data_IF_908934563078
#
_entry.id   IF_908934563078
#
_cell.length_a   1.000
_cell.length_b   1.000
_cell.length_c   1.000
_cell.angle_alpha   90.00
_cell.angle_beta   90.00
_cell.angle_gamma   90.00
#
_symmetry.space_group_name_H-M   'P 1'
#
loop_
_entity.id
_entity.type
_entity.pdbx_description
1 polymer ?
#
# COMPACT_ATOMS: atom_id res chain seq x y z
N UNK A 1 -2.32 21.26 15.10
CA UNK A 1 -3.57 21.03 14.22
C UNK A 1 -3.25 21.04 12.67
N UNK A 2 -3.68 19.83 12.10
CA UNK A 2 -2.71 20.17 10.45
C UNK A 2 -2.95 20.51 9.53
N UNK A 3 -2.44 21.11 8.34
CA UNK A 3 -2.97 22.18 7.37
C UNK A 3 -3.55 21.01 6.66
N UNK A 4 -4.87 21.24 6.15
CA UNK A 4 -5.49 20.87 5.48
C UNK A 4 -4.84 20.98 3.60
N UNK A 5 -5.22 19.19 3.45
CA UNK A 5 -4.17 18.83 2.43
C UNK A 5 -5.05 20.27 0.93
N UNK A 6 -4.29 20.73 -0.02
CA UNK A 6 -4.53 21.96 -0.52
C UNK A 6 -4.86 20.98 -2.27
N UNK A 7 -5.34 21.54 -3.42
CA UNK A 7 -5.50 21.20 -4.28
C UNK A 7 -4.12 21.11 -5.30
N UNK A 8 -3.26 22.23 -5.14
CA UNK A 8 -1.92 22.35 -5.34
C UNK A 8 -0.78 21.46 -5.10
N UNK A 9 -1.35 20.88 -3.67
CA UNK A 9 -0.34 19.69 -3.27
C UNK A 9 -0.21 18.60 -3.97
N UNK A 10 -1.94 17.78 -4.43
CA UNK A 10 -2.25 17.37 -5.66
C UNK A 10 -1.30 17.50 -6.99
N UNK A 11 -1.62 18.20 -7.56
CA UNK A 11 -0.96 18.39 -8.92
C UNK A 11 0.33 18.50 -8.61
N UNK A 12 1.03 18.83 -8.01
CA UNK A 12 2.57 18.67 -7.61
C UNK A 12 2.97 17.04 -7.39
N UNK A 13 1.95 16.26 -6.89
CA UNK A 13 2.16 14.78 -6.95
C UNK A 13 2.27 14.28 -7.88
N UNK A 14 1.02 14.72 -8.90
CA UNK A 14 1.39 14.41 -9.62
C UNK A 14 2.47 14.61 -10.79
N UNK A 15 2.55 15.51 -10.78
CA UNK A 15 3.79 16.31 -11.49
C UNK A 15 5.13 15.70 -11.33
N UNK A 16 5.37 15.38 -9.53
CA UNK A 16 6.60 14.25 -9.44
C UNK A 16 6.40 12.95 -9.77
N UNK A 17 5.44 12.41 -9.74
CA UNK A 17 5.02 10.72 -10.19
C UNK A 17 4.75 10.63 -11.75
N UNK A 18 4.82 11.55 -12.44
CA UNK A 18 4.99 12.03 -13.75
C UNK A 18 6.33 12.49 -14.08
N UNK A 19 7.43 13.24 -13.79
CA UNK A 19 8.60 13.32 -14.47
C UNK A 19 9.42 12.28 -13.49
N UNK A 20 9.22 11.08 -12.86
CA UNK A 20 10.08 10.16 -11.80
C UNK A 20 9.65 9.01 -12.83
N UNK A 21 8.41 8.97 -13.60
CA UNK A 21 8.21 7.87 -14.84
C UNK A 21 7.63 6.56 -13.98
N UNK A 22 6.99 7.49 -12.67
CA UNK A 22 5.91 6.23 -11.89
C UNK A 22 4.59 6.45 -12.72
N UNK A 23 4.73 4.72 -12.92
CA UNK A 23 3.22 4.24 -13.75
C UNK A 23 2.22 3.43 -12.58
N UNK A 24 2.86 3.17 -11.68
CA UNK A 24 2.31 2.60 -10.44
C UNK A 24 2.12 2.99 -9.39
N UNK A 25 1.52 3.27 -8.52
CA UNK A 25 1.41 3.28 -7.13
C UNK A 25 0.94 2.42 -5.84
N UNK A 26 1.74 1.72 -4.86
CA UNK A 26 1.27 0.55 -4.57
C UNK A 26 0.90 1.24 -2.31
N UNK A 27 0.47 1.19 -1.77
CA UNK A 27 0.08 1.25 -0.29
C UNK A 27 -0.02 0.32 0.41
N UNK A 28 0.53 0.14 1.25
CA UNK A 28 0.45 -1.12 2.33
C UNK A 28 -0.92 -0.64 3.07
N UNK A 29 -1.49 -1.23 4.09
CA UNK A 29 -3.25 -0.97 4.24
C UNK A 29 -2.74 -0.33 5.27
N UNK A 30 -2.68 -0.92 6.43
CA UNK A 30 -2.75 -0.76 8.51
C UNK A 30 -1.19 0.22 8.54
N UNK A 31 -2.00 1.55 9.34
CA UNK A 31 -0.89 2.62 9.60
C UNK A 31 0.10 3.22 8.39
N UNK A 32 -0.53 2.76 7.50
CA UNK A 32 -0.11 3.34 5.72
C UNK A 32 -1.50 4.15 5.00
N UNK A 33 -1.81 3.39 4.44
CA UNK A 33 -3.78 3.90 3.88
C UNK A 33 -4.64 4.50 4.88
N UNK A 34 -4.78 3.84 6.26
CA UNK A 34 -5.51 3.43 7.29
C UNK A 34 -4.76 4.03 8.05
N UNK A 35 -4.77 5.19 9.25
CA UNK A 35 -4.19 5.76 10.53
C UNK A 35 -4.28 4.54 11.69
N UNK A 36 -4.57 3.20 11.31
CA UNK A 36 -5.32 2.23 12.38
C UNK A 36 -4.79 0.56 12.39
N UNK A 37 -3.92 -0.18 12.99
CA UNK A 37 -3.72 -1.56 12.65
C UNK A 37 -5.07 -2.64 13.05
N UNK A 38 -5.12 -3.06 11.92
CA UNK A 38 -6.04 -4.27 11.79
C UNK A 38 -6.25 -5.60 12.55
N UNK A 39 -4.54 -5.81 12.74
CA UNK A 39 -3.96 -6.46 13.93
C UNK A 39 -4.03 -8.20 13.22
N UNK A 40 -4.06 -7.87 12.25
CA UNK A 40 -4.33 -9.15 10.61
C UNK A 40 -5.69 -9.66 10.25
N UNK A 41 -6.41 -8.93 11.58
CA UNK A 41 -7.88 -9.41 10.72
C UNK A 41 -8.94 -8.46 11.52
N UNK A 42 -10.28 -8.28 11.36
CA UNK A 42 -10.99 -7.12 11.66
C UNK A 42 -12.25 -7.61 12.24
N UNK A 43 -12.98 -7.52 13.59
CA UNK A 43 -14.34 -7.67 13.06
C UNK A 43 -15.33 -6.85 12.47
N UNK A 44 -16.24 -7.39 11.56
CA UNK A 44 -17.19 -7.25 10.40
C UNK A 44 -17.97 -5.57 11.17
N UNK A 45 -18.07 -5.72 12.41
CA UNK A 45 -18.36 -4.57 12.57
C UNK A 45 -17.82 -3.24 13.00
N UNK A 46 -16.47 -3.77 13.07
CA UNK A 46 -15.28 -2.04 13.04
C UNK A 46 -15.11 -1.73 11.82
N UNK A 47 -15.57 -2.56 10.74
CA UNK A 47 -14.84 -1.87 9.23
C UNK A 47 -15.59 -0.44 9.21
N UNK A 48 -16.55 -0.53 9.60
CA UNK A 48 -16.52 1.41 9.12
C UNK A 48 -15.84 2.42 10.44
N UNK A 49 -15.49 2.14 11.61
CA UNK A 49 -14.61 3.11 12.49
C UNK A 49 -13.30 2.55 11.83
N UNK A 50 -12.72 1.41 11.03
CA UNK A 50 -11.82 1.55 10.32
C UNK A 50 -11.01 2.09 9.37
N UNK A 51 -12.12 1.85 8.26
CA UNK A 51 -12.27 2.60 6.77
C UNK A 51 -12.62 4.27 7.49
N UNK A 52 -12.78 4.95 8.33
CA UNK A 52 -13.05 6.20 8.92
C UNK A 52 -11.79 6.58 9.48
N UNK A 53 -10.83 5.83 9.29
CA UNK A 53 -9.06 6.00 9.89
C UNK A 53 -8.47 6.41 8.52
N UNK A 54 -9.07 5.92 7.11
CA UNK A 54 -8.13 6.39 5.67
C UNK A 54 -8.03 7.83 6.35
N UNK A 55 -6.48 8.03 5.28
CA UNK A 55 -6.03 9.29 5.82
C UNK A 55 -6.21 10.55 4.68
N UNK A 56 -6.27 11.02 4.85
CA UNK A 56 -6.53 12.55 4.08
C UNK A 56 -5.39 12.50 2.75
N UNK A 57 -4.18 12.71 2.68
CA UNK A 57 -3.30 12.04 1.92
C UNK A 57 -3.90 10.75 0.68
N UNK A 58 -4.61 9.89 1.70
CA UNK A 58 -4.78 8.44 0.95
C UNK A 58 -5.96 8.68 0.03
N UNK A 59 -7.08 9.57 0.74
CA UNK A 59 -8.79 9.71 0.04
C UNK A 59 -8.54 10.61 -0.97
N UNK A 60 -7.73 11.82 -1.14
CA UNK A 60 -8.03 12.88 -1.81
C UNK A 60 -6.54 12.30 -3.31
N UNK A 61 -5.37 12.09 -2.84
CA UNK A 61 -4.69 11.73 -3.93
C UNK A 61 -5.00 10.68 -5.13
N UNK A 62 -5.31 9.06 -4.64
CA UNK A 62 -6.43 8.17 -5.20
C UNK A 62 -6.96 8.52 -6.30
N UNK A 63 -8.16 9.40 -6.00
CA UNK A 63 -8.88 9.37 -7.57
C UNK A 63 -8.51 10.16 -8.39
N UNK A 64 -6.91 11.23 -8.01
CA UNK A 64 -6.53 11.62 -9.05
C UNK A 64 -5.57 10.57 -9.71
N UNK A 65 -4.86 10.01 -8.76
CA UNK A 65 -3.88 8.84 -9.85
C UNK A 65 -4.79 8.09 -10.75
N UNK A 66 -6.44 7.84 -10.10
CA UNK A 66 -6.97 7.14 -11.16
C UNK A 66 -7.65 7.64 -12.26
N UNK A 67 -7.73 9.54 -11.88
CA UNK A 67 -7.81 9.99 -13.57
C UNK A 67 -6.52 9.99 -14.14
N UNK A 68 -5.94 9.88 -13.57
CA UNK A 68 -4.19 10.11 -14.18
C UNK A 68 -3.75 9.11 -15.21
N UNK A 69 -4.79 7.79 -14.38
CA UNK A 69 -4.43 6.55 -15.59
C UNK A 69 -3.36 5.89 -14.66
N UNK A 70 -3.03 6.14 -13.91
CA UNK A 70 -1.84 5.33 -12.84
C UNK A 70 -2.52 4.35 -12.47
N UNK A 71 -1.41 3.15 -12.43
CA UNK A 71 -2.19 1.81 -12.24
C UNK A 71 -2.12 1.69 -10.43
N UNK A 72 -2.91 1.48 -9.62
CA UNK A 72 -2.93 1.31 -8.07
C UNK A 72 -3.31 0.07 -7.43
N UNK A 73 -2.33 -0.26 -6.53
CA UNK A 73 -2.35 -1.40 -6.08
C UNK A 73 -2.19 -0.84 -4.03
N UNK A 74 -2.49 -2.12 -3.62
CA UNK A 74 -2.58 -2.22 -2.10
C UNK A 74 -1.16 -3.72 -2.02
N UNK A 75 -0.51 -3.10 -1.16
CA UNK A 75 0.18 -4.69 -0.77
C UNK A 75 0.29 -4.87 0.66
N UNK A 76 -0.68 -5.82 1.75
CA UNK A 76 -0.94 -5.42 2.72
C UNK A 76 -0.27 -7.17 3.05
N UNK A 77 0.21 -7.59 4.38
CA UNK A 77 0.41 -8.58 5.15
C UNK A 77 -1.07 -9.09 6.25
N UNK A 78 -2.17 -8.69 5.71
CA UNK A 78 -3.22 -9.32 6.15
C UNK A 78 -3.10 -10.61 5.48
N UNK A 79 -2.56 -11.45 6.27
CA UNK A 79 -3.03 -13.19 5.51
C UNK A 79 -3.60 -14.02 5.91
N UNK A 80 -4.55 -14.04 4.57
CA UNK A 80 -5.60 -14.89 4.42
C UNK A 80 -4.95 -16.44 4.74
N UNK A 81 -3.76 -16.67 4.13
CA UNK A 81 -3.39 -18.03 4.40
C UNK A 81 -2.28 -18.54 5.56
N UNK A 82 -2.05 -17.51 6.28
CA UNK A 82 -1.30 -17.92 7.61
C UNK A 82 -2.87 -18.54 8.29
N UNK A 83 -3.82 -17.84 8.40
CA UNK A 83 -5.34 -18.24 9.48
C UNK A 83 -5.51 -19.52 8.43
N UNK A 84 -5.87 -19.54 7.40
CA UNK A 84 -6.06 -20.89 6.29
C UNK A 84 -5.32 -22.32 7.00
N UNK A 85 -4.09 -22.17 7.25
CA UNK A 85 -3.09 -23.21 7.12
C UNK A 85 -3.09 -23.64 9.04
N UNK A 86 -3.93 -22.64 9.55
CA UNK A 86 -3.97 -23.75 11.04
C UNK A 86 -2.70 -22.92 11.80
N UNK A 87 -1.72 -22.15 11.12
CA UNK A 87 -0.37 -21.98 12.19
C UNK A 87 -1.12 -20.90 12.95
N UNK A 88 -2.15 -20.37 13.55
CA UNK A 88 -2.50 -19.54 14.44
C UNK A 88 -3.40 -20.09 14.98
N UNK A 89 -2.86 -20.05 17.00
CA UNK A 89 -3.44 -20.69 17.93
C UNK A 89 -4.98 -20.51 18.17
N UNK A 90 -5.75 -19.19 17.37
CA UNK A 90 -6.83 -19.34 17.23
C UNK A 90 -7.66 -19.39 16.62
N UNK A 91 -8.76 -20.13 15.40
CA UNK A 91 -9.02 -20.32 14.44
C UNK A 91 -10.08 -18.77 14.60
N UNK A 92 -9.92 -17.96 13.31
CA UNK A 92 -10.92 -16.83 13.40
C UNK A 92 -12.03 -16.97 12.59
N UNK A 93 -13.00 -16.88 13.13
CA UNK A 93 -14.76 -17.04 12.80
C UNK A 93 -14.49 -15.75 11.58
N UNK A 94 -14.65 -15.96 10.42
CA UNK A 94 -15.15 -15.44 9.40
C UNK A 94 -16.51 -15.06 9.02
N UNK A 95 -17.77 -15.52 10.15
CA UNK A 95 -19.02 -15.02 10.04
C UNK A 95 -18.63 -13.46 10.68
N UNK A 96 -18.10 -13.75 11.59
CA UNK A 96 -17.61 -12.61 12.46
C UNK A 96 -16.40 -11.56 11.92
N UNK A 97 -15.59 -11.62 11.41
CA UNK A 97 -14.17 -10.95 11.48
C UNK A 97 -14.08 -11.02 9.44
N UNK A 98 -12.64 -10.48 9.26
CA UNK A 98 -12.58 -10.39 8.03
C UNK A 98 -11.27 -9.89 7.98
N UNK A 99 -10.28 -10.27 6.93
CA UNK A 99 -8.72 -10.09 7.22
C UNK A 99 -8.60 -10.48 5.72
N UNK A 100 -7.15 -10.14 4.83
CA UNK A 100 -6.82 -10.93 3.75
C UNK A 100 -7.18 -9.38 2.78
N UNK A 101 -7.51 -9.71 1.54
CA UNK A 101 -8.31 -9.29 0.25
C UNK A 101 -9.72 -8.91 0.69
N UNK A 102 -10.86 -9.42 1.78
CA UNK A 102 -11.66 -8.86 1.60
C UNK A 102 -11.77 -7.79 2.84
N UNK A 103 -10.87 -7.72 3.92
CA UNK A 103 -10.66 -6.33 4.28
C UNK A 103 -10.15 -5.39 3.87
N UNK A 104 -9.08 -5.52 2.67
CA UNK A 104 -8.86 -4.42 1.78
C UNK A 104 -9.96 -3.58 1.06
N UNK A 105 -10.90 -5.19 0.26
CA UNK A 105 -11.67 -4.92 -0.60
C UNK A 105 -12.63 -4.06 0.01
N UNK A 106 -13.47 -4.09 1.58
CA UNK A 106 -13.87 -3.71 2.18
C UNK A 106 -13.38 -2.01 2.24
N UNK A 107 -12.21 -1.97 2.91
CA UNK A 107 -11.92 -0.47 3.25
C UNK A 107 -12.06 0.38 1.53
N UNK A 108 -11.25 -0.43 0.11
CA UNK A 108 -11.77 0.76 -0.58
C UNK A 108 -13.04 0.90 -1.11
N UNK A 109 -14.14 0.01 -0.89
CA UNK A 109 -15.49 0.10 -1.03
C UNK A 109 -16.50 1.31 0.12
N UNK A 110 -15.44 1.19 0.83
CA UNK A 110 -15.97 2.45 1.52
C UNK A 110 -15.16 3.56 1.68
N UNK A 111 -13.91 3.65 0.87
CA UNK A 111 -13.82 4.74 0.53
C UNK A 111 -13.63 5.65 -0.42
N UNK A 112 -14.44 4.74 -1.63
CA UNK A 112 -14.46 5.41 -2.72
C UNK A 112 -15.40 4.97 -3.54
N UNK A 113 -15.49 5.39 -4.61
CA UNK A 113 -17.25 5.03 -5.58
C UNK A 113 -16.35 3.62 -6.30
N UNK A 114 -17.20 2.81 -6.26
CA UNK A 114 -16.81 1.22 -6.85
C UNK A 114 -16.15 1.04 -8.42
N UNK A 115 -16.24 2.60 -9.25
CA UNK A 115 -14.95 2.46 -9.98
C UNK A 115 -13.47 2.84 -9.80
N UNK A 116 -13.61 3.51 -8.77
CA UNK A 116 -12.24 3.85 -7.98
C UNK A 116 -12.06 2.19 -7.36
N UNK A 117 -12.78 1.83 -6.64
CA UNK A 117 -12.65 0.90 -5.67
C UNK A 117 -11.92 -0.77 -6.15
N UNK A 118 -12.68 -0.84 -7.47
CA UNK A 118 -11.92 -2.16 -7.99
C UNK A 118 -11.40 -1.45 -9.00
N UNK A 119 -10.72 -1.14 -9.28
CA UNK A 119 -9.14 -0.47 -10.10
C UNK A 119 -7.97 -0.97 -9.35
N UNK A 120 -8.20 -1.65 -7.65
CA UNK A 120 -6.76 -1.50 -7.25
C UNK A 120 -7.01 -3.27 -7.61
N UNK A 121 -5.58 -3.57 -8.11
CA UNK A 121 -5.03 -5.16 -7.80
C UNK A 121 -4.68 -5.01 -6.19
N UNK A 122 -5.00 -6.34 -5.75
CA UNK A 122 -5.06 -6.22 -4.10
C UNK A 122 -4.07 -7.90 -3.88
N UNK A 123 -3.06 -7.40 -3.20
CA UNK A 123 -2.01 -8.13 -2.80
C UNK A 123 -1.98 -8.63 -1.55
N UNK A 124 -2.60 -9.15 -1.09
CA UNK A 124 -3.25 -9.34 0.53
C UNK A 124 -2.41 -10.70 1.26
N UNK A 125 -1.24 -11.52 0.47
CA UNK A 125 -1.11 -13.04 0.73
C UNK A 125 0.35 -13.40 0.62
N UNK A 126 0.76 -13.86 1.45
CA UNK A 126 2.44 -14.16 1.91
C UNK A 126 1.86 -15.74 2.11
N UNK A 127 2.64 -16.37 0.66
CA UNK A 127 2.92 -18.03 0.67
C UNK A 127 3.47 -18.31 1.43
N UNK A 128 3.78 -17.65 2.79
CA UNK A 128 4.70 -18.48 4.05
C UNK A 128 4.67 -19.98 4.40
N UNK A 129 3.26 -20.22 4.28
CA UNK A 129 2.71 -21.82 4.29
C UNK A 129 3.01 -22.52 3.62
N UNK A 130 3.45 -21.87 2.22
CA UNK A 130 3.87 -23.29 1.30
C UNK A 130 5.54 -23.07 0.90
N UNK A 131 6.44 -22.33 1.38
CA UNK A 131 7.86 -22.37 0.82
C UNK A 131 8.08 -22.91 2.34
N UNK A 132 9.48 -23.10 1.86
CA UNK A 132 10.60 -23.15 3.12
C UNK A 132 11.25 -22.49 3.73
N UNK A 133 11.67 -22.08 4.76
CA UNK A 133 11.82 -20.99 5.84
C UNK A 133 12.59 -20.19 5.05
N UNK A 134 13.37 -20.40 4.11
CA UNK A 134 14.85 -20.08 3.07
C UNK A 134 14.31 -19.52 1.99
N UNK A 135 13.27 -19.55 1.17
CA UNK A 135 13.06 -19.01 0.23
C UNK A 135 13.20 -17.39 -0.04
N UNK A 136 13.76 -16.52 -0.35
CA UNK A 136 14.12 -15.10 -0.21
C UNK A 136 12.94 -14.41 -1.02
N UNK A 137 11.88 -14.98 -1.61
CA UNK A 137 10.75 -14.16 -2.12
C UNK A 137 9.60 -14.31 -1.30
N UNK A 138 10.12 -14.88 0.08
CA UNK A 138 8.99 -15.06 0.99
C UNK A 138 9.11 -13.95 1.90
N UNK A 139 10.42 -13.28 1.99
CA UNK A 139 10.62 -12.19 3.00
C UNK A 139 9.82 -10.77 2.94
N UNK A 140 9.35 -10.34 3.70
CA UNK A 140 9.32 -9.14 3.63
C UNK A 140 7.99 -8.85 2.76
N UNK A 141 8.03 -7.84 1.68
CA UNK A 141 6.86 -7.61 0.65
C UNK A 141 7.59 -7.94 -0.76
N UNK A 142 8.30 -9.02 -1.07
CA UNK A 142 9.28 -9.20 -2.17
C UNK A 142 8.23 -9.49 -2.39
N UNK A 143 7.31 -10.69 -2.05
CA UNK A 143 6.47 -11.56 -3.04
C UNK A 143 5.19 -10.48 -3.92
N UNK A 144 5.07 -9.62 -2.81
CA UNK A 144 3.89 -9.06 -3.13
C UNK A 144 4.54 -7.75 -4.65
N UNK A 145 5.50 -7.12 -4.54
CA UNK A 145 6.02 -6.54 -5.63
C UNK A 145 6.19 -7.27 -7.04
N UNK A 146 6.76 -8.67 -6.62
CA UNK A 146 6.42 -9.42 -7.91
C UNK A 146 5.36 -9.52 -8.87
N UNK A 147 4.34 -9.97 -8.11
CA UNK A 147 2.94 -10.50 -8.39
C UNK A 147 2.20 -8.78 -8.72
N UNK A 148 2.27 -7.91 -8.38
CA UNK A 148 1.94 -6.20 -8.43
C UNK A 148 2.92 -5.95 -10.09
N UNK A 149 3.85 -6.08 -10.17
CA UNK A 149 5.09 -6.41 -11.81
C UNK A 149 4.48 -6.87 -12.92
N UNK A 150 3.62 -8.25 -12.57
CA UNK A 150 3.51 -8.93 -13.41
C UNK A 150 1.88 -8.73 -13.72
N UNK A 151 1.39 -8.24 -12.64
CA UNK A 151 -0.48 -7.91 -13.23
C UNK A 151 -0.13 -7.17 -14.60
N UNK A 152 0.75 -5.70 -13.91
CA UNK A 152 0.42 -4.68 -14.33
C UNK A 152 1.72 -4.48 -15.70
N UNK A 153 2.61 -5.40 -15.99
CA UNK A 153 3.68 -5.29 -16.91
C UNK A 153 4.61 -4.29 -16.72
N UNK A 154 5.15 -4.00 -15.45
CA UNK A 154 5.88 -2.18 -15.36
C UNK A 154 7.17 -3.15 -14.85
N UNK A 155 8.10 -2.37 -14.62
CA UNK A 155 9.57 -2.74 -14.27
C UNK A 155 9.43 -1.98 -12.73
N UNK A 156 10.50 -2.55 -11.61
CA UNK A 156 10.54 -1.76 -10.42
C UNK A 156 10.42 -0.93 -10.36
N UNK A 157 11.32 -0.35 -11.20
CA UNK A 157 11.75 1.61 -11.29
C UNK A 157 10.13 2.48 -11.85
N UNK A 158 9.30 1.89 -12.19
CA UNK A 158 8.22 2.71 -12.59
C UNK A 158 7.32 2.28 -11.13
N UNK A 159 7.66 1.71 -9.88
CA UNK A 159 6.84 1.61 -9.00
C UNK A 159 6.81 2.34 -7.59
N UNK A 160 5.91 2.97 -7.19
CA UNK A 160 6.26 4.05 -5.73
C UNK A 160 5.93 3.30 -4.59
N UNK A 161 5.73 2.65 -3.87
CA UNK A 161 5.28 2.07 -2.62
C UNK A 161 5.82 2.74 -1.03
N UNK A 162 4.57 2.67 -0.39
CA UNK A 162 4.63 3.55 0.51
C UNK A 162 4.12 2.57 1.99
N UNK A 163 5.24 2.28 2.83
CA UNK A 163 4.70 1.38 4.06
C UNK A 163 5.47 2.32 5.09
N UNK A 164 4.93 1.70 6.49
CA UNK A 164 4.95 2.45 7.37
C UNK A 164 6.41 1.65 8.45
N UNK A 165 7.26 -0.01 7.84
CA UNK A 165 7.62 -0.58 8.52
C UNK A 165 9.09 -0.01 7.86
N UNK A 166 10.24 0.51 8.54
CA UNK A 166 11.21 0.85 7.97
C UNK A 166 11.98 -0.71 7.16
N UNK A 167 11.99 -2.12 8.07
CA UNK A 167 13.01 -2.86 7.19
C UNK A 167 12.56 -3.42 6.53
N UNK A 168 10.70 -3.46 5.68
CA UNK A 168 10.11 -3.30 4.71
C UNK A 168 10.51 -2.69 3.74
N UNK A 169 10.29 -1.09 3.94
CA UNK A 169 10.86 -0.27 2.74
C UNK A 169 12.75 -0.47 2.74
N UNK A 170 13.01 -1.08 3.15
CA UNK A 170 14.67 -0.94 2.99
C UNK A 170 15.09 -2.11 2.26
N UNK A 171 14.33 -3.79 2.46
CA UNK A 171 14.35 -5.04 1.83
C UNK A 171 13.55 -4.71 0.03
N UNK A 172 12.77 -3.92 -0.04
CA UNK A 172 11.73 -3.52 -1.44
C UNK A 172 12.81 -2.72 -2.26
N UNK A 173 13.64 -1.60 -0.96
CA UNK A 173 14.65 -0.63 -2.13
C UNK A 173 15.94 -1.49 -2.74
N UNK A 174 16.34 -2.53 -1.64
CA UNK A 174 17.76 -3.14 -2.18
C UNK A 174 17.49 -4.44 -2.57
N UNK A 175 16.11 -5.40 -2.17
CA UNK A 175 16.27 -6.39 -3.17
C UNK A 175 15.28 -6.42 -4.58
N UNK A 176 14.40 -5.59 -4.62
CA UNK A 176 12.93 -5.46 -5.48
C UNK A 176 13.07 -4.68 -6.36
N UNK A 177 14.68 -3.18 -5.79
CA UNK A 177 14.75 -2.31 -6.20
C UNK A 177 13.39 -1.27 -7.18
N UNK A 178 12.15 -1.49 -5.97
CA UNK A 178 11.31 -0.79 -5.93
C UNK A 178 11.16 0.76 -4.93
N UNK A 179 11.11 2.15 -5.81
CA UNK A 179 11.07 3.30 -5.08
C UNK A 179 10.51 3.26 -3.79
N UNK A 180 10.86 3.10 -2.45
CA UNK A 180 10.07 2.74 -1.28
C UNK A 180 10.02 3.73 -0.34
N UNK A 181 9.11 4.66 0.19
CA UNK A 181 8.97 6.00 0.67
C UNK A 181 8.18 5.09 2.44
N UNK A 182 9.18 4.83 3.74
CA UNK A 182 8.81 5.25 5.02
C UNK A 182 7.59 6.35 5.37
N UNK A 183 6.62 5.90 5.57
CA UNK A 183 5.56 6.65 6.13
C UNK A 183 5.84 6.57 8.07
N UNK A 184 5.11 8.22 8.62
CA UNK A 184 4.84 8.05 10.16
C UNK A 184 3.77 6.86 10.68
N UNK A 185 3.63 5.95 11.11
CA UNK A 185 2.96 4.50 11.25
C UNK A 185 1.78 5.06 12.52
N UNK A 186 1.71 6.32 12.82
CA UNK A 186 1.07 7.57 13.81
C UNK A 186 0.25 8.14 12.59
N UNK A 187 0.35 8.60 11.73
CA UNK A 187 -0.37 9.48 10.70
C UNK A 187 -0.59 8.79 9.52
N UNK A 188 -0.55 7.82 9.10
CA UNK A 188 -0.29 6.96 7.84
C UNK A 188 0.44 7.84 6.99
N UNK A 189 -0.17 8.16 5.52
CA UNK A 189 0.48 8.28 4.26
C UNK A 189 -0.19 9.71 4.35
N UNK A 190 0.96 10.71 4.07
CA UNK A 190 1.26 12.10 3.74
C UNK A 190 1.47 12.91 2.77
N UNK A 191 0.90 13.52 1.89
CA UNK A 191 1.34 14.17 0.18
C UNK A 191 2.71 14.45 0.50
N UNK A 192 2.97 14.62 1.36
CA UNK A 192 4.31 15.52 2.03
C UNK A 192 5.27 14.59 1.89
N UNK A 193 4.87 13.14 2.24
CA UNK A 193 6.02 11.95 2.07
C UNK A 193 6.82 11.47 0.68
N UNK A 194 5.62 11.86 -0.25
CA UNK A 194 5.36 11.50 -1.70
C UNK A 194 6.62 13.30 -2.20
N UNK A 195 5.99 13.88 -2.24
CA UNK A 195 6.67 15.28 -2.38
C UNK A 195 8.31 15.53 -2.34
N UNK A 196 8.28 15.08 -0.55
CA UNK A 196 9.88 14.66 -0.41
C UNK A 196 10.85 13.72 -0.78
N UNK A 197 10.25 12.49 -1.21
CA UNK A 197 11.18 11.58 -1.49
C UNK A 197 11.39 11.69 -3.02
N UNK A 198 10.63 12.23 -4.07
CA UNK A 198 10.10 12.27 -5.32
C UNK A 198 11.31 13.56 -5.83
N UNK A 199 11.07 14.56 -4.53
CA UNK A 199 11.56 15.78 -5.23
C UNK A 199 13.24 15.65 -4.84
N UNK A 200 13.70 14.56 -4.12
CA UNK A 200 15.36 14.29 -3.67
C UNK A 200 15.86 13.62 -4.64
N UNK A 201 15.30 12.24 -5.15
CA UNK A 201 15.34 12.15 -6.55
C UNK A 201 15.86 12.58 -7.87
N UNK A 202 15.48 13.37 -7.97
CA UNK A 202 15.30 14.28 -9.22
C UNK A 202 16.78 15.01 -8.63
N UNK A 203 16.89 15.69 -7.75
CA UNK A 203 18.38 16.53 -7.13
C UNK A 203 19.45 15.25 -7.53
N UNK A 204 19.49 14.21 -7.25
CA UNK A 204 20.66 13.45 -7.52
C UNK A 204 20.85 13.07 -8.92
N UNK A 205 19.93 13.17 -10.04
CA UNK A 205 19.83 12.85 -11.11
C UNK A 205 20.31 14.18 -12.22
N UNK A 206 20.13 15.21 -11.67
CA UNK A 206 21.01 16.83 -12.55
C UNK A 206 22.26 16.62 -11.69
N UNK A 207 22.52 16.02 -11.08
CA UNK A 207 23.91 16.12 -10.47
C UNK A 207 25.04 14.99 -11.39
N UNK A 208 24.63 14.00 -11.93
CA UNK A 208 25.49 13.20 -12.42
C UNK A 208 25.50 14.25 -14.50
#
# INVERSE_FOLDING_TARGET
MMRPVKEADIEECLHLIRQNKITTVVFDMDQTAVAMHSRGSLARKDVPLFAGKATDGFLRLVPALHAAKIHLAIATHSDQAEYETGNHVHEIDRSTHILGQELATRLLEHCFSPHIASSFFIVAYNPKARGTKQDPLLCMKRFHMREIQKHYGVSSDQILFFDDTEPVVKDCQEYCGVPSVLVDARKGFQLRDLVRFLSCEIALDDSR
#
